data_IF_879880064916
#
_entry.id   IF_879880064916
#
_cell.length_a   1.000
_cell.length_b   1.000
_cell.length_c   1.000
_cell.angle_alpha   90.00
_cell.angle_beta   90.00
_cell.angle_gamma   90.00
#
_symmetry.space_group_name_H-M   'P 1'
#
loop_
_entity.id
_entity.type
_entity.pdbx_description
1 polymer ?
#
# COMPACT_ATOMS: atom_id res chain seq x y z
N UNK A 1 36.43 -14.72 -4.76
CA UNK A 1 36.26 -14.17 -3.36
C UNK A 1 35.48 -13.03 -4.33
N UNK A 2 34.10 -13.27 -4.24
CA UNK A 2 33.28 -12.13 -4.90
C UNK A 2 33.21 -10.53 -4.00
N UNK A 3 33.26 -9.46 -4.60
CA UNK A 3 33.01 -8.47 -3.78
C UNK A 3 31.73 -8.06 -2.85
N UNK A 4 31.64 -7.90 -1.85
CA UNK A 4 30.47 -7.85 -1.03
C UNK A 4 29.98 -6.20 -1.70
N UNK A 5 29.00 -6.72 -2.49
CA UNK A 5 28.15 -5.43 -3.05
C UNK A 5 27.15 -5.26 -1.36
N UNK A 6 27.45 -3.89 -0.75
CA UNK A 6 27.22 -3.42 0.56
C UNK A 6 26.39 -2.53 -0.05
N UNK A 7 24.82 -3.23 -0.31
CA UNK A 7 23.59 -2.14 -1.12
C UNK A 7 23.73 -1.82 -0.02
N UNK A 8 23.65 -0.45 0.12
CA UNK A 8 23.51 0.71 1.45
C UNK A 8 22.08 0.50 1.16
N UNK A 9 21.02 -0.20 2.23
CA UNK A 9 19.43 -0.40 1.97
C UNK A 9 19.10 1.36 2.37
N UNK A 10 18.77 2.03 1.61
CA UNK A 10 18.23 3.43 1.86
C UNK A 10 16.70 3.11 2.02
N UNK A 11 16.81 3.12 3.67
CA UNK A 11 15.36 2.69 4.10
C UNK A 11 14.56 3.57 4.05
N UNK A 12 13.34 3.55 4.03
CA UNK A 12 12.20 4.48 3.78
C UNK A 12 12.36 5.63 4.61
N UNK A 13 12.49 7.03 3.68
CA UNK A 13 12.66 8.66 4.44
C UNK A 13 11.78 9.07 4.68
N UNK A 14 10.52 9.32 5.87
CA UNK A 14 9.52 10.14 6.07
C UNK A 14 10.11 11.88 5.25
N UNK A 15 10.86 12.08 5.91
CA UNK A 15 11.63 13.12 5.62
C UNK A 15 11.38 13.44 3.82
N UNK A 16 12.15 12.25 3.07
CA UNK A 16 11.88 12.92 1.27
C UNK A 16 10.94 12.13 1.26
N UNK A 17 9.59 11.64 1.52
CA UNK A 17 8.76 11.46 1.15
C UNK A 17 8.15 12.20 1.30
N UNK A 18 8.28 13.28 2.31
CA UNK A 18 6.89 14.58 2.21
C UNK A 18 7.85 15.63 1.38
N UNK A 19 8.95 15.74 1.13
CA UNK A 19 9.55 16.54 0.49
C UNK A 19 9.13 16.55 -1.03
N UNK A 20 9.04 14.86 -1.49
CA UNK A 20 8.40 14.97 -2.94
C UNK A 20 7.16 14.82 -2.93
N UNK A 21 6.44 14.74 -1.95
CA UNK A 21 4.50 14.62 -2.49
C UNK A 21 4.35 16.14 -2.06
N UNK A 22 3.13 15.75 -3.57
CA UNK A 22 2.37 17.09 -3.77
C UNK A 22 1.01 16.54 -3.30
N UNK A 23 1.05 15.36 -2.99
CA UNK A 23 -0.70 14.87 -2.23
C UNK A 23 -1.95 15.96 -1.22
N UNK A 24 -2.68 15.86 -1.68
CA UNK A 24 -3.39 16.78 -1.04
C UNK A 24 -4.39 15.86 0.30
N UNK A 25 -4.90 14.80 -0.10
CA UNK A 25 -4.98 13.72 0.80
C UNK A 25 -4.37 12.27 1.43
N UNK A 26 -3.33 11.96 0.33
CA UNK A 26 -2.72 11.06 1.24
C UNK A 26 -1.37 11.31 1.50
N UNK A 27 -1.46 10.63 2.18
CA UNK A 27 0.14 10.90 3.64
C UNK A 27 0.43 11.89 3.70
N UNK A 28 -0.96 12.11 4.33
CA UNK A 28 -0.88 13.49 5.76
C UNK A 28 -0.55 13.50 6.81
N UNK A 29 -0.50 12.53 7.44
CA UNK A 29 -0.08 11.82 8.12
C UNK A 29 0.92 10.72 8.02
N UNK A 30 2.05 10.01 8.21
CA UNK A 30 3.59 8.90 8.02
C UNK A 30 3.21 8.64 9.09
N UNK A 31 3.05 7.28 9.63
CA UNK A 31 3.78 6.00 10.54
C UNK A 31 4.66 5.29 9.71
N UNK A 32 6.19 4.80 9.97
CA UNK A 32 7.07 4.18 9.36
C UNK A 32 7.23 3.22 11.03
N UNK A 33 6.91 1.81 10.45
CA UNK A 33 7.52 0.94 11.12
C UNK A 33 8.60 0.02 10.54
N UNK A 34 9.87 -0.26 11.58
CA UNK A 34 10.34 -1.62 10.88
C UNK A 34 9.74 -3.05 10.43
N UNK A 35 8.87 -3.32 11.23
CA UNK A 35 8.35 -4.64 11.20
C UNK A 35 7.03 -4.29 11.81
N UNK A 36 5.99 -5.25 11.42
CA UNK A 36 4.78 -5.21 11.68
C UNK A 36 3.57 -6.27 11.23
N UNK A 37 2.48 -6.93 11.80
CA UNK A 37 1.86 -8.15 11.32
C UNK A 37 1.25 -7.72 9.80
N UNK A 38 0.68 -6.73 9.42
CA UNK A 38 0.40 -5.97 8.32
C UNK A 38 0.10 -4.62 8.82
N UNK A 39 0.52 -3.79 7.36
CA UNK A 39 0.31 -2.32 7.36
C UNK A 39 -1.35 -1.86 7.58
N UNK A 40 -2.06 -3.05 6.93
CA UNK A 40 -3.38 -2.86 6.72
C UNK A 40 -3.91 -2.85 8.37
N UNK A 41 -3.45 -3.78 9.52
CA UNK A 41 -3.80 -3.60 10.78
C UNK A 41 -3.43 -2.55 11.49
N UNK A 42 -2.20 -2.27 11.35
CA UNK A 42 -1.94 -1.10 12.31
C UNK A 42 -2.67 -0.01 12.03
N UNK A 43 -3.19 0.40 10.75
CA UNK A 43 -3.99 1.42 10.26
C UNK A 43 -5.66 1.27 10.37
N UNK A 44 -5.62 0.17 10.66
CA UNK A 44 -7.20 -0.51 11.55
C UNK A 44 -7.27 0.06 13.02
N UNK A 45 -6.04 -0.38 13.74
CA UNK A 45 -6.16 0.19 15.01
C UNK A 45 -6.01 1.82 15.02
N UNK A 46 -5.17 2.56 14.48
CA UNK A 46 -5.19 3.65 14.34
C UNK A 46 -6.53 4.64 13.63
N UNK A 47 -6.69 3.88 13.04
CA UNK A 47 -8.42 4.01 12.17
C UNK A 47 -9.75 4.45 13.23
N UNK A 48 -9.94 3.20 14.30
CA UNK A 48 -10.38 3.03 15.38
C UNK A 48 -10.15 4.10 16.33
N UNK A 49 -9.03 4.41 16.66
CA UNK A 49 -8.76 5.42 17.55
C UNK A 49 -9.02 6.46 16.93
N UNK A 50 -9.39 6.94 16.18
CA UNK A 50 -9.65 8.09 15.38
C UNK A 50 -8.91 8.89 14.57
N UNK A 51 -8.29 8.51 13.87
CA UNK A 51 -7.15 8.69 12.97
C UNK A 51 -7.77 9.30 11.80
N UNK A 52 -6.87 10.46 11.02
CA UNK A 52 -7.99 11.53 10.27
C UNK A 52 -7.58 10.89 8.26
N UNK A 53 -8.70 11.27 7.98
CA UNK A 53 -8.45 10.83 6.51
C UNK A 53 -7.21 11.05 5.90
N UNK A 54 -6.25 10.05 4.88
CA UNK A 54 -4.71 10.41 4.80
C UNK A 54 -3.63 9.86 5.63
N UNK A 55 -4.05 9.21 6.78
CA UNK A 55 -3.54 8.49 7.57
C UNK A 55 -2.81 7.34 7.12
N UNK A 56 -1.03 7.45 6.78
CA UNK A 56 -0.77 6.37 6.01
C UNK A 56 0.43 5.80 6.89
N UNK A 57 0.24 4.78 6.72
CA UNK A 57 0.85 3.33 7.63
C UNK A 57 2.24 2.51 6.71
N UNK A 58 3.77 2.92 6.74
CA UNK A 58 4.14 1.92 6.00
C UNK A 58 4.90 1.45 6.88
N UNK A 59 5.82 -0.02 5.99
CA UNK A 59 6.48 -1.03 6.72
C UNK A 59 7.78 -1.07 5.86
N UNK A 60 8.85 -1.50 6.61
CA UNK A 60 9.88 -2.17 5.99
C UNK A 60 9.57 -3.38 5.57
N UNK A 61 8.88 -4.33 6.59
CA UNK A 61 8.75 -6.06 6.66
C UNK A 61 7.10 -6.19 6.82
N UNK A 62 6.85 -7.29 6.93
CA UNK A 62 5.31 -7.41 7.26
C UNK A 62 5.46 -9.00 7.45
N UNK A 63 5.22 -9.23 8.91
CA UNK A 63 4.95 -10.75 9.46
C UNK A 63 3.92 -11.46 9.08
N UNK A 64 2.94 -11.04 8.57
CA UNK A 64 1.69 -11.50 8.12
C UNK A 64 0.76 -10.83 7.25
N UNK A 65 1.67 -10.59 6.25
CA UNK A 65 1.22 -9.53 5.47
C UNK A 65 0.03 -10.37 4.15
N UNK A 66 -1.28 -9.60 4.10
CA UNK A 66 -2.21 -10.18 3.77
C UNK A 66 -2.20 -9.76 1.93
N UNK A 67 -3.03 -10.47 1.06
CA UNK A 67 -3.90 -10.31 0.09
C UNK A 67 -5.34 -10.81 0.24
N UNK A 68 -5.85 -10.67 -0.99
CA UNK A 68 -7.20 -10.96 -0.97
C UNK A 68 -7.67 -12.42 -0.95
N UNK A 69 -8.78 -12.61 -0.29
CA UNK A 69 -9.51 -14.33 -0.25
C UNK A 69 -8.50 -14.75 0.55
N UNK A 70 -7.93 -13.99 1.11
CA UNK A 70 -7.07 -14.83 2.62
C UNK A 70 -5.48 -15.09 2.11
N UNK A 71 -5.35 -15.22 0.75
CA UNK A 71 -3.98 -15.22 0.64
C UNK A 71 -2.74 -14.59 1.00
N UNK A 72 -1.67 -14.93 1.34
CA UNK A 72 -0.84 -13.89 1.79
C UNK A 72 0.19 -13.52 0.97
N UNK A 73 1.17 -12.13 1.55
CA UNK A 73 1.72 -11.50 0.30
C UNK A 73 3.34 -11.16 1.36
N UNK A 74 3.72 -11.75 0.80
CA UNK A 74 5.48 -11.86 1.04
C UNK A 74 5.83 -10.53 0.91
N UNK A 75 6.46 -10.28 2.46
CA UNK A 75 6.86 -9.57 2.78
C UNK A 75 8.43 -9.32 3.52
N UNK A 76 9.33 -9.28 3.07
CA UNK A 76 10.64 -9.04 3.36
C UNK A 76 10.93 -7.81 3.57
N UNK A 77 11.82 -7.76 4.50
CA UNK A 77 12.82 -6.59 5.07
C UNK A 77 13.43 -5.58 3.80
N UNK A 78 13.13 -4.56 3.69
CA UNK A 78 14.01 -3.38 3.23
C UNK A 78 14.00 -3.48 2.02
N UNK A 79 13.24 -4.58 1.43
CA UNK A 79 13.09 -5.24 -0.31
C UNK A 79 12.27 -3.96 -1.61
N UNK A 80 11.33 -3.70 -0.67
CA UNK A 80 9.79 -3.84 -1.64
C UNK A 80 9.37 -2.36 -0.86
N UNK A 81 8.40 -1.68 -1.48
CA UNK A 81 6.90 -0.44 -0.74
C UNK A 81 5.97 -1.74 -0.26
N UNK A 82 5.70 -1.29 1.16
CA UNK A 82 4.42 -1.84 1.68
C UNK A 82 3.47 -0.79 2.18
N UNK A 83 2.69 -0.32 2.22
CA UNK A 83 2.01 1.01 2.62
C UNK A 83 0.28 0.81 2.47
N UNK A 84 -0.44 1.22 3.38
CA UNK A 84 -1.62 1.60 3.66
C UNK A 84 -2.38 2.79 3.92
N UNK A 85 -3.53 3.09 3.48
CA UNK A 85 -3.95 4.87 3.02
C UNK A 85 -5.40 4.42 3.93
N UNK A 86 -5.37 5.46 4.66
CA UNK A 86 -7.18 5.51 5.63
C UNK A 86 -8.50 6.55 4.33
N UNK A 87 -8.65 6.35 3.88
CA UNK A 87 -10.09 7.31 3.46
C UNK A 87 -11.56 7.09 3.97
N UNK A 88 -12.13 8.36 4.00
CA UNK A 88 -12.87 8.51 4.77
C UNK A 88 -14.34 8.87 3.44
N UNK A 89 -14.33 8.02 2.26
CA UNK A 89 -15.39 8.64 1.81
C UNK A 89 -17.10 8.70 1.91
N UNK A 90 -17.28 10.35 1.54
CA UNK A 90 -18.87 10.13 1.72
C UNK A 90 -19.60 9.21 0.82
N UNK A 91 -19.20 8.23 0.54
CA UNK A 91 -20.43 7.32 -0.40
C UNK A 91 -20.44 5.75 0.33
N UNK A 92 -21.49 5.15 -0.30
CA UNK A 92 -22.22 4.02 0.23
C UNK A 92 -21.39 2.66 0.04
N UNK A 93 -21.44 1.45 0.49
CA UNK A 93 -20.75 0.59 0.90
C UNK A 93 -20.63 -0.60 -0.52
N UNK A 94 -21.95 -0.04 -1.14
CA UNK A 94 -22.10 -0.77 -2.70
C UNK A 94 -20.70 -0.37 -3.10
N UNK A 95 -20.73 1.05 -3.12
CA UNK A 95 -19.56 1.56 -4.27
C UNK A 95 -18.20 1.95 -3.81
N UNK A 96 -17.88 0.89 -2.52
CA UNK A 96 -16.54 1.34 -2.04
C UNK A 96 -15.89 0.45 -3.01
N UNK A 97 -15.96 -0.52 -3.68
CA UNK A 97 -15.12 -1.51 -4.37
C UNK A 97 -14.46 -0.54 -5.60
N UNK A 98 -14.65 0.92 -5.84
CA UNK A 98 -13.88 1.87 -6.89
C UNK A 98 -12.52 1.77 -5.85
N UNK A 99 -12.36 2.02 -5.20
CA UNK A 99 -10.84 2.13 -4.30
C UNK A 99 -10.01 1.19 -4.90
N UNK A 100 -10.18 0.15 -5.18
CA UNK A 100 -9.61 -0.99 -5.62
C UNK A 100 -9.12 -0.62 -7.10
N UNK A 101 -9.98 0.00 -8.36
CA UNK A 101 -9.82 -0.10 -9.24
C UNK A 101 -8.88 1.41 -8.79
N UNK A 102 -9.15 2.27 -8.41
CA UNK A 102 -8.70 3.64 -8.47
C UNK A 102 -6.98 3.27 -7.94
N UNK A 103 -6.79 2.41 -7.03
CA UNK A 103 -5.34 1.85 -6.42
C UNK A 103 -4.43 0.98 -7.54
N UNK A 104 -5.53 0.41 -7.90
CA UNK A 104 -4.99 -0.46 -9.41
C UNK A 104 -4.08 0.37 -10.18
N UNK A 105 -5.28 1.79 -11.04
CA UNK A 105 -4.66 2.62 -11.75
C UNK A 105 -3.35 3.23 -11.48
N UNK A 106 -3.40 3.74 -10.18
CA UNK A 106 -2.43 4.62 -9.45
C UNK A 106 -0.78 3.97 -9.40
N UNK A 107 -1.10 2.66 -9.16
CA UNK A 107 0.42 2.21 -9.06
C UNK A 107 0.88 1.72 -10.26
N UNK A 108 -0.14 1.51 -11.24
CA UNK A 108 0.27 1.00 -12.74
C UNK A 108 0.69 2.22 -13.07
N UNK A 109 0.64 2.94 -13.44
CA UNK A 109 0.98 4.44 -13.77
C UNK A 109 2.14 4.94 -12.62
N UNK A 110 2.26 4.96 -11.94
CA UNK A 110 3.52 4.89 -10.90
C UNK A 110 4.45 4.23 -11.61
N UNK A 111 4.45 2.99 -11.86
CA UNK A 111 5.28 1.99 -12.14
C UNK A 111 5.60 2.43 -13.80
N UNK A 112 4.38 2.88 -14.52
CA UNK A 112 4.56 3.37 -15.75
C UNK A 112 5.58 4.45 -15.77
N UNK A 113 5.51 5.18 -14.70
CA UNK A 113 6.11 6.66 -14.73
C UNK A 113 7.60 6.71 -14.42
N UNK A 114 8.37 5.55 -14.59
CA UNK A 114 9.57 5.42 -14.01
C UNK A 114 9.68 4.37 -15.61
N UNK A 115 9.08 4.30 -16.64
CA UNK A 115 9.55 3.55 -17.84
C UNK A 115 8.92 2.27 -17.85
N UNK A 116 8.38 1.65 -16.74
CA UNK A 116 8.15 0.23 -16.99
C UNK A 116 6.88 0.15 -17.38
N UNK A 117 6.48 -1.08 -18.77
CA UNK A 117 5.37 -1.20 -19.05
C UNK A 117 4.10 -2.30 -18.28
N UNK A 118 4.23 -1.62 -17.08
CA UNK A 118 2.62 -2.49 -16.11
C UNK A 118 1.70 -2.46 -16.96
N UNK A 119 0.64 -3.38 -16.68
CA UNK A 119 -0.58 -3.44 -17.17
C UNK A 119 -1.78 -4.13 -15.61
N UNK A 120 -2.54 -4.06 -16.02
CA UNK A 120 -3.76 -4.12 -14.87
C UNK A 120 -4.18 -5.26 -15.13
N UNK A 121 -3.94 -6.34 -13.80
CA UNK A 121 -4.81 -7.70 -13.94
C UNK A 121 -6.23 -7.04 -13.18
N UNK A 122 -7.50 -7.10 -13.72
CA UNK A 122 -8.40 -7.08 -12.69
C UNK A 122 -9.17 -7.95 -11.68
N UNK A 123 -9.17 -8.11 -10.70
CA UNK A 123 -9.39 -6.12 -9.96
C UNK A 123 -8.80 -5.48 -9.40
N UNK A 124 -7.37 -6.52 -9.39
CA UNK A 124 -6.43 -5.76 -7.66
C UNK A 124 -4.99 -5.85 -8.36
N UNK A 125 -4.60 -6.49 -9.74
CA UNK A 125 -2.64 -6.93 -9.53
C UNK A 125 -2.51 -6.15 -10.59
N UNK A 126 -1.34 -5.66 -10.63
CA UNK A 126 -0.52 -5.26 -11.37
C UNK A 126 0.51 -6.20 -11.86
N UNK A 127 0.96 -6.14 -13.22
CA UNK A 127 1.59 -7.33 -14.20
C UNK A 127 3.04 -6.23 -14.55
N UNK A 128 3.92 -7.16 -14.91
CA UNK A 128 4.98 -6.58 -15.92
C UNK A 128 5.14 -7.91 -16.65
N UNK A 129 5.56 -7.76 -17.62
CA UNK A 129 5.74 -9.18 -18.30
C UNK A 129 5.10 -10.65 -18.21
N UNK A 130 4.01 -10.24 -17.79
CA UNK A 130 2.54 -11.11 -16.79
C UNK A 130 2.86 -11.65 -15.92
N UNK A 131 4.25 -11.06 -15.02
CA UNK A 131 4.30 -12.28 -13.72
C UNK A 131 3.66 -10.58 -12.87
N UNK A 132 3.24 -11.05 -11.83
CA UNK A 132 2.34 -9.94 -10.37
C UNK A 132 3.51 -9.27 -9.98
N UNK A 133 3.74 -7.76 -10.01
CA UNK A 133 4.73 -6.92 -9.51
C UNK A 133 4.06 -6.06 -8.45
N UNK A 134 2.87 -6.03 -8.66
CA UNK A 134 1.59 -5.18 -7.01
C UNK A 134 0.85 -5.72 -7.26
N UNK A 135 0.07 -5.54 -5.44
CA UNK A 135 -1.45 -6.39 -5.11
C UNK A 135 -1.71 -4.93 -4.64
N UNK A 136 -2.78 -4.57 -5.00
CA UNK A 136 -4.14 -3.27 -3.91
C UNK A 136 -4.93 -4.54 -3.44
N UNK A 137 -5.12 -4.47 -1.81
CA UNK A 137 -6.05 -4.44 -0.85
C UNK A 137 -6.68 -3.62 -0.33
N UNK A 138 -8.73 -3.09 -0.67
CA UNK A 138 -9.08 -2.63 0.16
C UNK A 138 -9.49 -3.55 1.28
N UNK A 139 -9.82 -3.12 2.24
CA UNK A 139 -10.47 -3.09 3.42
C UNK A 139 -11.53 -1.87 4.16
N UNK A 140 -12.87 -2.78 4.16
CA UNK A 140 -13.88 -1.54 4.64
C UNK A 140 -14.23 -1.62 6.42
N UNK A 141 -15.06 -0.62 6.59
CA UNK A 141 -15.58 -0.56 7.83
C UNK A 141 -16.66 -0.22 7.87
N UNK A 142 -17.37 -0.85 8.12
CA UNK A 142 -19.41 0.08 7.75
C UNK A 142 -19.83 0.05 9.44
N UNK A 143 -21.15 0.70 9.34
CA UNK A 143 -21.82 1.13 10.19
C UNK A 143 -23.36 1.12 9.32
N UNK A 144 -24.15 0.39 9.73
CA UNK A 144 -25.56 0.17 8.78
C UNK A 144 -24.99 -0.05 7.32
N UNK A 145 -25.96 0.89 6.45
CA UNK A 145 -26.01 1.75 5.54
C UNK A 145 -24.75 2.07 5.26
N UNK A 146 -23.89 2.64 5.79
CA UNK A 146 -22.89 4.09 6.06
C UNK A 146 -21.21 3.03 6.13
N UNK A 147 -20.91 3.91 5.11
CA UNK A 147 -18.96 3.23 5.27
C UNK A 147 -18.28 4.39 5.73
N UNK A 148 -17.88 3.98 6.66
CA UNK A 148 -17.06 4.44 7.94
C UNK A 148 -15.71 4.89 7.32
N UNK A 149 -14.78 3.94 6.88
CA UNK A 149 -13.65 4.60 6.14
C UNK A 149 -13.68 3.42 5.29
N UNK A 150 -12.55 3.67 4.30
CA UNK A 150 -11.75 2.19 3.84
C UNK A 150 -10.06 2.41 3.74
N UNK A 151 -9.72 1.54 3.98
CA UNK A 151 -8.62 1.03 3.78
C UNK A 151 -7.85 0.35 3.26
N UNK A 152 -6.90 0.98 2.10
CA UNK A 152 -6.66 0.85 0.97
C UNK A 152 -5.08 0.37 1.28
N UNK A 153 -4.61 -0.86 1.66
CA UNK A 153 -2.88 -1.52 1.34
C UNK A 153 -2.86 -1.84 -0.39
N UNK A 154 -1.37 -1.56 -0.39
CA UNK A 154 -0.62 -2.05 -1.22
C UNK A 154 0.21 -2.10 -1.26
N UNK A 155 1.17 -3.21 -1.93
CA UNK A 155 2.25 -4.26 -1.73
C UNK A 155 2.91 -3.87 -3.19
N UNK A 156 3.98 -3.48 -3.29
CA UNK A 156 4.81 -3.19 -4.42
C UNK A 156 6.30 -4.07 -4.57
N UNK A 157 6.35 -5.47 -5.59
CA UNK A 157 7.96 -5.63 -5.48
C UNK A 157 8.99 -4.68 -6.06
N UNK A 158 9.67 -4.16 -5.52
CA UNK A 158 10.75 -3.17 -5.88
C UNK A 158 12.05 -4.26 -6.07
N UNK A 159 12.44 -4.67 -5.47
CA UNK A 159 14.11 -5.26 -4.95
C UNK A 159 13.33 -6.86 -4.51
N UNK A 160 12.69 -7.61 -4.69
CA UNK A 160 12.81 -8.63 -4.16
C UNK A 160 13.06 -9.66 -5.62
N UNK A 161 13.64 -10.18 -4.97
CA UNK A 161 14.42 -11.63 -6.19
C UNK A 161 13.64 -12.76 -6.47
#
# INVERSE_FOLDING_TARGET
>A
MSPEVSILQDALSIELIRRQLSAKTVARQIYLFGEVPSTNDALRHLAKAGAREGTTVLAESQTAGRGRLGKSWFSPFGVNLYASVLFRPAIGPKDAPVFSFIAGLAVADAVRSVGVPAAIKWPNDILVNRKKVAGVLAELATSGDRLDYVILGVGVNLNVE
#
